data_IF_041327313298
#
_entry.id   IF_041327313298
#
_cell.length_a   1.000
_cell.length_b   1.000
_cell.length_c   1.000
_cell.angle_alpha   90.00
_cell.angle_beta   90.00
_cell.angle_gamma   90.00
#
_symmetry.space_group_name_H-M   'P 1'
#
loop_
_entity.id
_entity.type
_entity.pdbx_description
1 polymer ?
#
# COMPACT_ATOMS: atom_id res chain seq x y z
N UNK A 1 5.95 -11.25 -27.99
CA UNK A 1 5.01 -10.80 -27.14
C UNK A 1 5.36 -9.89 -25.48
N UNK A 2 6.40 -10.87 -24.96
CA UNK A 2 7.26 -10.81 -23.66
C UNK A 2 7.81 -9.34 -23.09
N UNK A 3 8.39 -8.57 -24.15
CA UNK A 3 9.37 -7.84 -24.47
C UNK A 3 8.08 -6.54 -24.12
N UNK A 4 7.42 -6.60 -24.85
CA UNK A 4 6.48 -5.29 -25.22
C UNK A 4 5.53 -5.38 -23.59
N UNK A 5 5.19 -6.07 -23.14
CA UNK A 5 4.10 -6.54 -22.38
C UNK A 5 4.80 -5.97 -20.99
N UNK A 6 6.32 -6.39 -20.62
CA UNK A 6 6.81 -5.72 -19.60
C UNK A 6 7.37 -4.54 -19.76
N UNK A 7 8.04 -3.77 -20.82
CA UNK A 7 7.50 -2.11 -21.25
C UNK A 7 5.91 -1.80 -20.63
N UNK A 8 5.15 -2.20 -21.03
CA UNK A 8 3.24 -1.15 -20.55
C UNK A 8 3.50 -1.31 -19.08
N UNK A 9 4.18 -2.72 -18.47
CA UNK A 9 3.57 -3.33 -17.10
C UNK A 9 4.45 -2.04 -16.34
N UNK A 10 5.71 -1.61 -16.69
CA UNK A 10 6.99 -0.77 -16.14
C UNK A 10 6.45 0.80 -16.60
N UNK A 11 5.91 0.73 -17.40
CA UNK A 11 5.29 2.56 -17.68
C UNK A 11 4.19 2.52 -17.04
N UNK A 12 3.41 1.44 -16.75
CA UNK A 12 1.85 1.75 -15.66
C UNK A 12 2.13 1.94 -14.68
N UNK A 13 3.04 0.89 -14.21
CA UNK A 13 3.75 1.29 -12.61
C UNK A 13 4.09 2.62 -12.60
N UNK A 14 5.19 2.93 -13.15
CA UNK A 14 5.96 4.36 -12.99
C UNK A 14 4.66 5.57 -13.08
N UNK A 15 3.68 5.40 -13.87
CA UNK A 15 2.36 6.34 -14.29
C UNK A 15 1.84 6.05 -13.04
N UNK A 16 1.35 5.37 -11.81
CA UNK A 16 0.61 4.73 -10.86
C UNK A 16 1.41 5.24 -9.59
N UNK A 17 2.59 5.49 -9.62
CA UNK A 17 3.37 6.31 -8.59
C UNK A 17 3.43 7.48 -8.29
N UNK A 18 3.55 8.19 -9.74
CA UNK A 18 3.37 9.28 -10.32
C UNK A 18 2.23 10.11 -9.76
N UNK A 19 0.94 9.54 -10.01
CA UNK A 19 -0.20 9.64 -9.36
C UNK A 19 -0.39 9.62 -7.76
N UNK A 20 0.19 8.40 -6.87
CA UNK A 20 0.17 8.33 -5.64
C UNK A 20 0.79 9.30 -5.35
N UNK A 21 2.67 9.72 -5.79
CA UNK A 21 3.28 10.83 -5.48
C UNK A 21 1.67 11.66 -5.62
N UNK A 22 1.58 12.75 -6.23
CA UNK A 22 0.68 13.57 -6.43
C UNK A 22 -0.58 13.69 -5.67
N UNK A 23 -1.15 12.71 -5.49
CA UNK A 23 -2.38 12.75 -3.88
C UNK A 23 -1.81 12.98 -3.08
N UNK A 24 -0.37 12.25 -2.19
CA UNK A 24 0.30 12.34 -1.12
C UNK A 24 0.62 14.28 -1.27
N UNK A 25 1.01 14.86 -2.20
CA UNK A 25 1.57 16.33 -2.24
C UNK A 25 0.33 17.19 -1.69
N UNK A 26 -0.50 17.04 -2.57
CA UNK A 26 -2.16 17.69 -3.11
C UNK A 26 -2.76 17.97 -1.34
N UNK A 27 -2.89 15.98 -1.22
CA UNK A 27 -3.72 16.09 0.13
C UNK A 27 -3.58 16.27 1.46
N UNK A 28 -2.07 16.40 1.68
CA UNK A 28 -1.03 15.64 2.49
C UNK A 28 -0.05 16.96 2.92
N UNK A 29 -0.15 17.31 1.88
CA UNK A 29 1.42 18.47 2.07
C UNK A 29 2.94 17.28 2.40
N UNK A 30 2.46 16.20 2.58
CA UNK A 30 3.60 15.44 2.79
C UNK A 30 4.94 15.21 2.04
N UNK A 31 5.90 14.81 2.54
CA UNK A 31 7.32 14.44 1.55
C UNK A 31 6.81 13.23 1.21
N UNK A 32 7.42 13.19 -0.40
CA UNK A 32 7.37 12.22 -0.90
C UNK A 32 8.84 11.42 -1.13
N UNK A 33 9.70 11.45 -0.63
CA UNK A 33 11.11 10.87 -0.65
C UNK A 33 10.98 9.53 -0.59
N UNK A 34 11.38 9.04 -0.83
CA UNK A 34 11.48 7.51 -0.87
C UNK A 34 12.85 6.67 -0.41
N UNK A 35 13.04 6.90 0.64
CA UNK A 35 14.53 6.68 1.21
C UNK A 35 14.38 5.76 2.32
N UNK A 36 14.89 4.20 2.75
CA UNK A 36 15.00 3.65 4.01
C UNK A 36 15.14 4.17 5.57
N UNK A 37 16.23 5.45 5.49
CA UNK A 37 16.07 6.51 6.72
C UNK A 37 14.48 6.38 7.08
N UNK A 38 13.78 6.96 6.27
CA UNK A 38 12.65 6.95 6.76
C UNK A 38 11.70 6.06 7.97
N UNK A 39 12.36 4.79 7.59
CA UNK A 39 11.90 3.80 8.48
C UNK A 39 12.17 3.68 10.07
N UNK A 40 13.12 4.66 10.43
CA UNK A 40 13.00 5.01 11.62
C UNK A 40 12.09 5.65 11.95
N UNK A 41 11.44 6.56 11.54
CA UNK A 41 10.20 7.61 11.53
C UNK A 41 8.70 7.13 11.51
N UNK A 42 8.83 5.54 10.71
CA UNK A 42 7.47 4.95 10.53
C UNK A 42 7.61 4.20 12.08
N UNK A 43 8.87 3.70 12.43
CA UNK A 43 8.97 2.82 14.00
C UNK A 43 8.66 3.80 14.88
N UNK A 44 8.77 4.87 14.72
CA UNK A 44 9.02 6.09 16.16
C UNK A 44 7.26 6.41 15.80
N UNK A 45 6.76 6.43 14.83
CA UNK A 45 5.15 6.73 14.56
C UNK A 45 4.30 5.66 15.35
N UNK A 46 4.27 4.36 14.92
CA UNK A 46 3.91 3.22 15.51
C UNK A 46 4.07 3.16 17.14
N UNK A 47 5.55 3.48 17.41
CA UNK A 47 6.34 3.58 18.38
C UNK A 47 5.02 4.20 19.61
N UNK A 48 4.79 5.55 19.68
CA UNK A 48 3.83 6.60 20.15
C UNK A 48 2.18 6.29 20.13
N UNK A 49 1.80 5.43 19.40
CA UNK A 49 0.57 4.63 19.18
C UNK A 49 0.70 3.59 20.31
N UNK A 50 1.64 3.12 20.68
CA UNK A 50 1.54 1.87 21.26
C UNK A 50 1.34 0.55 20.29
N UNK A 51 1.43 0.42 19.24
CA UNK A 51 1.70 -0.46 18.76
C UNK A 51 2.81 -0.95 17.96
N UNK A 52 3.57 -2.13 18.75
CA UNK A 52 4.75 -2.31 19.07
C UNK A 52 5.51 -3.39 18.63
N UNK A 53 4.97 -4.36 17.76
CA UNK A 53 5.33 -5.13 16.61
C UNK A 53 5.14 -4.48 15.27
N UNK A 54 4.58 -3.21 14.95
CA UNK A 54 4.96 -2.41 14.32
C UNK A 54 6.09 -1.68 14.27
N UNK A 55 6.51 -1.12 15.43
CA UNK A 55 7.72 0.03 15.56
C UNK A 55 8.75 -1.51 15.58
N UNK A 56 8.60 -2.45 16.08
CA UNK A 56 9.30 -3.19 16.23
C UNK A 56 9.97 -3.57 14.70
N UNK A 57 9.13 -4.29 14.24
CA UNK A 57 9.14 -4.42 12.34
C UNK A 57 10.54 -3.26 11.66
N UNK A 58 9.44 -2.18 11.95
CA UNK A 58 10.26 -0.96 11.06
C UNK A 58 11.75 -0.47 11.99
N UNK A 59 12.01 -0.66 12.68
CA UNK A 59 13.19 -0.35 13.39
C UNK A 59 14.42 -1.64 13.57
N UNK A 60 14.02 -2.63 13.40
CA UNK A 60 14.77 -3.93 12.91
C UNK A 60 14.89 -3.83 11.53
N UNK A 61 13.86 -3.57 10.07
CA UNK A 61 14.15 -2.99 8.67
C UNK A 61 14.93 -2.13 9.03
N UNK A 62 14.97 -0.62 9.68
CA UNK A 62 16.02 0.33 9.80
C UNK A 62 17.35 -0.06 10.14
N UNK A 63 17.23 -1.02 10.79
CA UNK A 63 18.81 -1.36 11.13
C UNK A 63 19.49 -2.30 10.36
N UNK A 64 18.66 -2.88 9.26
CA UNK A 64 19.27 -3.90 8.09
C UNK A 64 19.40 -3.06 7.13
N UNK A 65 18.92 -1.74 7.00
CA UNK A 65 18.79 -0.87 5.46
C UNK A 65 19.69 -0.26 5.48
N UNK A 66 20.35 0.62 6.82
CA UNK A 66 20.66 1.99 7.07
C UNK A 66 21.77 1.80 8.21
N UNK A 67 22.57 0.46 8.27
CA UNK A 67 23.46 -0.03 9.40
C UNK A 67 24.25 1.49 9.29
N UNK A 68 24.88 2.72 8.86
CA UNK A 68 25.69 3.18 9.20
C UNK A 68 25.35 4.83 9.44
N UNK A 69 23.45 4.97 9.71
CA UNK A 69 22.95 5.97 10.22
C UNK A 69 22.97 6.39 11.95
N UNK A 70 23.33 7.40 11.93
CA UNK A 70 23.55 7.99 12.98
C UNK A 70 22.45 7.97 14.18
N UNK A 71 21.52 7.66 14.00
CA UNK A 71 20.59 7.03 14.46
C UNK A 71 20.19 5.27 14.88
N UNK A 72 21.44 4.92 14.20
CA UNK A 72 21.23 3.27 14.85
C UNK A 72 21.70 3.05 16.29
N UNK A 73 22.19 4.07 17.13
CA UNK A 73 22.15 3.80 18.57
C UNK A 73 20.95 3.95 19.26
N UNK A 74 20.33 4.85 18.51
CA UNK A 74 19.14 5.22 19.68
C UNK A 74 18.24 3.65 18.63
N UNK A 75 18.30 3.14 17.68
CA UNK A 75 16.61 2.60 16.99
C UNK A 75 17.16 1.25 17.62
N UNK A 76 18.13 0.44 18.07
CA UNK A 76 18.89 -0.09 19.17
C UNK A 76 18.51 -0.36 20.18
N UNK A 77 18.42 0.67 21.20
CA UNK A 77 17.84 1.22 22.24
C UNK A 77 16.45 1.36 22.18
N UNK A 78 15.80 1.54 21.33
CA UNK A 78 14.13 1.79 21.19
C UNK A 78 13.73 -0.06 21.10
N UNK A 79 14.84 -0.96 20.21
CA UNK A 79 14.58 -2.25 19.82
C UNK A 79 14.40 -3.10 21.23
N UNK A 80 15.42 -3.03 22.13
CA UNK A 80 15.60 -3.59 23.56
C UNK A 80 14.49 -3.23 24.23
N UNK A 81 13.85 -2.09 24.57
CA UNK A 81 12.78 -1.36 25.39
C UNK A 81 11.72 -2.33 24.80
N UNK A 82 11.51 -2.05 23.58
CA UNK A 82 9.69 -2.92 23.16
C UNK A 82 9.94 -4.43 23.11
N UNK A 83 11.22 -5.12 22.74
CA UNK A 83 11.38 -6.52 22.55
C UNK A 83 10.34 -7.45 23.62
N UNK A 84 10.60 -7.11 24.54
CA UNK A 84 10.20 -7.90 25.90
C UNK A 84 8.12 -7.41 25.48
N UNK A 85 7.63 -6.78 25.46
CA UNK A 85 6.48 -7.05 24.71
C UNK A 85 5.83 -7.09 23.40
N UNK A 86 6.84 -7.09 22.52
CA UNK A 86 6.45 -8.11 21.49
C UNK A 86 6.17 -9.51 20.92
N UNK A 87 5.34 -9.89 20.24
CA UNK A 87 5.00 -11.24 20.56
C UNK A 87 5.95 -11.95 19.70
N UNK A 88 6.75 -12.70 20.75
CA UNK A 88 7.54 -13.56 20.03
C UNK A 88 7.48 -14.96 18.47
N UNK A 89 6.36 -14.90 18.34
CA UNK A 89 5.79 -15.50 17.37
C UNK A 89 5.63 -15.05 15.70
N UNK A 90 5.86 -13.42 16.04
CA UNK A 90 6.05 -12.43 14.86
C UNK A 90 7.22 -12.27 14.89
N UNK A 91 8.33 -12.49 15.60
CA UNK A 91 9.99 -12.32 15.50
C UNK A 91 10.32 -13.27 14.58
N UNK A 92 10.07 -14.44 15.12
CA UNK A 92 10.93 -15.90 14.75
C UNK A 92 10.68 -16.27 13.45
N UNK A 93 9.76 -15.76 12.54
CA UNK A 93 9.07 -16.51 11.46
C UNK A 93 9.97 -16.22 10.17
N UNK A 94 10.94 -16.55 10.12
CA UNK A 94 11.86 -17.29 8.76
C UNK A 94 10.68 -17.80 7.41
N UNK A 95 10.07 -16.99 7.19
CA UNK A 95 9.17 -17.35 5.86
C UNK A 95 9.78 -18.13 4.96
N UNK A 96 10.53 -19.63 4.83
CA UNK A 96 10.86 -19.79 3.82
C UNK A 96 10.14 -20.46 2.74
N UNK A 97 10.42 -20.11 1.53
CA UNK A 97 9.41 -20.55 0.74
C UNK A 97 8.77 -19.70 -0.31
N UNK A 98 8.06 -20.33 -1.18
CA UNK A 98 7.23 -19.32 -1.95
C UNK A 98 5.62 -18.61 -1.22
N UNK A 99 5.06 -19.93 -0.52
CA UNK A 99 3.88 -19.49 -0.06
C UNK A 99 4.32 -18.83 1.71
N UNK A 100 3.71 -17.93 1.85
CA UNK A 100 3.99 -17.43 3.26
C UNK A 100 2.77 -17.14 3.58
N UNK A 101 2.67 -17.34 5.58
CA UNK A 101 1.43 -16.96 6.16
C UNK A 101 1.90 -15.67 6.92
N UNK A 102 0.82 -15.23 7.61
CA UNK A 102 0.49 -13.77 8.03
C UNK A 102 -0.99 -13.79 9.25
N UNK A 103 -0.48 -13.63 10.25
CA UNK A 103 -1.70 -13.13 11.66
C UNK A 103 -2.15 -12.12 11.24
N UNK A 104 -3.65 -11.64 11.75
CA UNK A 104 -3.77 -10.46 11.59
C UNK A 104 -2.86 -9.51 12.14
N UNK A 105 -3.34 -8.22 11.40
CA UNK A 105 -2.19 -7.42 11.91
C UNK A 105 -1.01 -7.27 11.61
N UNK A 106 0.01 -8.18 11.05
CA UNK A 106 1.35 -8.32 10.62
C UNK A 106 1.24 -7.63 9.34
N UNK A 107 2.94 -6.70 9.87
CA UNK A 107 3.51 -6.11 8.41
C UNK A 107 3.96 -7.14 7.48
N UNK A 108 3.87 -7.10 6.10
CA UNK A 108 4.28 -8.09 5.42
C UNK A 108 5.62 -7.22 4.84
N UNK A 109 5.19 -5.65 4.63
CA UNK A 109 6.54 -4.99 4.17
C UNK A 109 5.83 -3.28 4.57
N UNK A 110 6.62 -2.84 4.78
CA UNK A 110 6.74 -1.22 5.21
C UNK A 110 7.43 -0.05 4.05
N UNK A 111 6.74 0.95 3.96
CA UNK A 111 6.97 1.76 3.21
C UNK A 111 8.39 2.66 3.25
N UNK A 112 8.86 2.81 2.56
CA UNK A 112 10.28 2.70 2.21
C UNK A 112 11.22 1.67 2.40
N UNK A 113 11.10 0.50 2.74
CA UNK A 113 11.53 -0.37 2.65
C UNK A 113 12.19 -0.97 1.26
N UNK A 114 13.39 -1.01 0.90
CA UNK A 114 13.82 -1.85 -0.26
C UNK A 114 13.30 -3.42 -0.11
N UNK A 115 12.24 -3.25 -1.90
CA UNK A 115 12.04 -4.55 -2.12
C UNK A 115 11.78 -5.30 -3.20
N UNK A 116 12.64 -6.83 -3.09
CA UNK A 116 12.95 -7.87 -3.54
C UNK A 116 11.55 -8.23 -4.63
N UNK A 117 10.87 -8.41 -3.60
CA UNK A 117 9.16 -9.62 -3.77
C UNK A 117 8.04 -8.83 -4.30
N UNK A 118 7.32 -9.51 -5.22
CA UNK A 118 5.55 -9.39 -4.96
C UNK A 118 4.92 -9.93 -4.73
N UNK A 119 3.83 -10.35 -4.17
CA UNK A 119 2.82 -11.12 -3.56
C UNK A 119 1.71 -11.19 -4.12
N UNK A 120 1.16 -12.56 -4.60
CA UNK A 120 -0.38 -12.97 -5.25
C UNK A 120 -0.85 -13.47 -3.59
N UNK A 121 -2.21 -12.74 -3.30
CA UNK A 121 -2.37 -13.05 -2.17
C UNK A 121 -3.53 -14.44 -2.65
N UNK A 122 -3.22 -15.17 -1.76
CA UNK A 122 -3.85 -16.67 -1.94
C UNK A 122 -5.18 -16.69 -1.30
N UNK A 123 -5.26 -16.21 0.11
CA UNK A 123 -6.22 -16.46 0.95
C UNK A 123 -6.58 -15.01 2.11
N UNK A 124 -6.96 -14.46 2.62
CA UNK A 124 -7.03 -13.27 3.51
C UNK A 124 -7.39 -12.21 2.99
N UNK A 125 -6.96 -10.88 3.35
CA UNK A 125 -7.39 -9.58 3.02
C UNK A 125 -6.21 -8.88 3.64
N UNK A 126 -5.60 -7.41 2.70
CA UNK A 126 -4.45 -6.96 3.00
C UNK A 126 -4.86 -5.76 2.84
N UNK A 127 -4.26 -5.18 4.18
CA UNK A 127 -4.45 -3.45 3.97
C UNK A 127 -3.52 -3.04 3.13
N UNK A 128 -3.52 -1.73 2.25
CA UNK A 128 -2.32 -1.07 1.86
C UNK A 128 -2.56 0.33 2.59
N UNK A 129 -1.42 0.67 3.42
CA UNK A 129 -1.60 2.20 3.87
C UNK A 129 -0.32 3.10 3.97
N UNK A 130 -0.66 4.12 4.17
CA UNK A 130 0.78 5.19 4.21
C UNK A 130 0.71 6.02 5.25
N UNK A 131 1.36 6.72 6.19
CA UNK A 131 1.90 7.71 7.01
C UNK A 131 1.79 9.09 6.01
N UNK A 132 1.22 9.82 6.76
CA UNK A 132 0.99 11.21 6.01
C UNK A 132 0.75 12.19 7.12
N UNK A 133 1.60 12.97 7.17
CA UNK A 133 1.22 14.01 8.45
C UNK A 133 1.03 13.47 9.54
N UNK A 134 1.95 12.48 10.47
CA UNK A 134 1.79 11.67 11.26
C UNK A 134 0.08 10.88 11.57
N UNK A 135 -0.34 10.59 10.38
CA UNK A 135 -1.41 10.02 10.12
C UNK A 135 -1.78 8.90 9.36
N UNK A 136 -2.17 7.33 9.83
CA UNK A 136 -2.47 6.42 9.05
C UNK A 136 -2.99 6.87 7.99
N UNK A 137 -3.12 6.67 6.75
CA UNK A 137 -4.52 6.53 5.63
C UNK A 137 -4.53 5.13 5.06
N UNK A 138 -5.59 4.94 4.83
CA UNK A 138 -6.02 3.58 4.19
C UNK A 138 -5.95 4.13 2.96
N UNK A 139 -4.92 3.30 1.48
CA UNK A 139 -5.22 3.54 0.31
C UNK A 139 -6.17 2.48 -0.22
N UNK A 140 -5.83 0.86 0.13
CA UNK A 140 -6.73 -0.14 -0.36
C UNK A 140 -6.68 -1.14 0.24
N UNK A 141 -7.84 -1.96 0.45
CA UNK A 141 -7.90 -3.12 0.93
C UNK A 141 -8.07 -4.14 -0.48
N UNK A 142 -7.03 -5.43 -0.38
CA UNK A 142 -6.92 -6.30 -1.33
C UNK A 142 -7.26 -7.41 -1.21
N UNK A 143 -8.07 -8.55 -2.21
CA UNK A 143 -8.60 -9.44 -2.13
C UNK A 143 -7.73 -10.36 -2.40
N UNK A 144 -8.30 -11.77 -2.68
CA UNK A 144 -7.87 -12.86 -3.10
C UNK A 144 -7.89 -12.75 -4.75
N UNK A 145 -5.84 -13.33 -5.05
CA UNK A 145 -6.00 -13.15 -6.43
C UNK A 145 -5.43 -11.76 -6.81
N UNK A 146 -5.56 -10.58 -6.22
CA UNK A 146 -5.08 -9.73 -5.92
C UNK A 146 -3.20 -9.73 -6.29
N UNK A 147 -2.15 -9.26 -6.89
CA UNK A 147 -1.26 -8.82 -6.58
C UNK A 147 -0.45 -7.30 -6.29
N UNK A 148 0.23 -7.40 -5.35
CA UNK A 148 1.22 -6.42 -4.68
C UNK A 148 2.31 -6.18 -4.52
N UNK A 149 3.45 -4.95 -4.26
CA UNK A 149 4.20 -4.71 -3.96
C UNK A 149 5.05 -4.85 -5.34
N UNK A 150 4.39 -4.75 -6.55
CA UNK A 150 5.38 -5.52 -7.81
C UNK A 150 5.79 -3.78 -8.42
N UNK A 151 5.26 -3.21 -7.59
CA UNK A 151 6.17 -1.14 -7.97
C UNK A 151 7.57 -1.32 -7.39
N UNK A 152 8.22 -2.18 -6.59
CA UNK A 152 8.97 -1.84 -6.14
C UNK A 152 10.29 -2.58 -6.81
N UNK A 153 9.66 -3.95 -7.54
CA UNK A 153 10.71 -4.56 -8.16
C UNK A 153 10.57 -3.86 -9.65
N UNK A 154 9.61 -3.42 -10.45
CA UNK A 154 9.52 -3.07 -11.58
C UNK A 154 10.21 -1.55 -11.92
N UNK A 155 10.70 -1.12 -10.72
CA UNK A 155 10.87 0.59 -10.61
C UNK A 155 12.24 0.59 -10.45
N UNK A 156 12.44 -0.54 -9.02
CA UNK A 156 14.04 -0.56 -8.59
C UNK A 156 14.02 0.31 -7.61
N UNK A 157 13.12 0.83 -6.99
CA UNK A 157 12.55 1.71 -5.83
C UNK A 157 12.33 1.04 -4.62
N UNK A 158 11.92 1.63 -3.50
CA UNK A 158 11.56 1.06 -2.27
C UNK A 158 10.06 1.36 -2.42
N UNK A 159 9.80 0.56 -1.30
CA UNK A 159 7.96 0.39 -1.34
C UNK A 159 7.49 1.53 -1.11
N UNK A 160 6.05 2.03 -1.51
CA UNK A 160 5.51 3.41 -1.74
C UNK A 160 4.46 3.50 -0.78
N UNK A 161 4.46 2.51 -0.26
CA UNK A 161 3.03 2.38 1.11
C UNK A 161 3.33 1.02 1.95
N UNK A 162 2.77 0.37 3.02
CA UNK A 162 3.46 -0.36 4.05
C UNK A 162 1.86 -1.12 3.56
N UNK A 163 2.16 -2.67 3.53
CA UNK A 163 0.86 -3.71 3.70
C UNK A 163 1.26 -4.39 4.63
N UNK A 164 -0.29 -4.48 5.04
CA UNK A 164 -0.82 -4.91 6.48
C UNK A 164 -1.58 -6.17 6.22
N UNK A 165 -1.86 -7.33 6.95
CA UNK A 165 -2.41 -8.35 7.22
C UNK A 165 -3.57 -7.99 7.54
N UNK A 166 -5.27 -8.18 7.40
CA UNK A 166 -6.33 -7.94 7.84
C UNK A 166 -6.88 -9.49 7.62
N UNK A 167 -7.18 -9.36 9.30
CA UNK A 167 -7.34 -11.36 9.64
C UNK A 167 -5.73 -11.80 9.32
N UNK A 168 -5.71 -13.04 9.38
CA UNK A 168 -5.15 -14.70 8.85
C UNK A 168 -4.53 -14.45 7.16
N UNK A 169 -4.27 -14.45 6.75
CA UNK A 169 -3.63 -14.35 5.02
C UNK A 169 -2.56 -15.34 4.67
N UNK A 170 -2.45 -16.31 3.34
CA UNK A 170 -1.68 -16.60 3.00
C UNK A 170 -1.62 -16.02 1.61
N UNK A 171 -0.19 -15.81 1.17
CA UNK A 171 0.36 -15.19 0.50
C UNK A 171 1.17 -16.33 -0.61
N UNK A 172 1.70 -15.93 -1.89
CA UNK A 172 2.77 -16.29 -2.89
C UNK A 172 3.89 -15.72 -2.85
N UNK A 173 5.02 -15.29 -2.66
CA UNK A 173 5.89 -14.32 -2.56
C UNK A 173 6.85 -14.77 -4.27
N UNK A 174 6.76 -13.86 -4.93
CA UNK A 174 7.43 -13.69 -6.38
C UNK A 174 8.45 -13.14 -6.19
N UNK A 175 9.83 -13.30 -6.15
CA UNK A 175 11.27 -12.59 -6.56
C UNK A 175 11.03 -12.09 -7.93
N UNK A 176 11.81 -10.85 -7.73
CA UNK A 176 11.90 -10.25 -9.18
C UNK A 176 12.61 -10.77 -10.25
N UNK A 177 13.63 -11.86 -10.13
CA UNK A 177 14.14 -13.05 -10.59
C UNK A 177 12.83 -13.77 -11.35
N UNK A 178 12.40 -14.29 -10.67
CA UNK A 178 11.03 -15.29 -11.13
C UNK A 178 10.37 -14.53 -11.70
N UNK A 179 9.71 -13.31 -11.42
CA UNK A 179 8.57 -12.46 -11.82
C UNK A 179 8.73 -12.44 -13.40
N UNK A 180 9.62 -11.96 -13.72
CA UNK A 180 10.19 -11.81 -15.24
C UNK A 180 9.66 -13.25 -16.45
N UNK A 181 10.52 -13.91 -15.46
CA UNK A 181 10.41 -15.37 -16.36
C UNK A 181 9.02 -15.76 -16.26
N UNK A 182 8.38 -15.45 -15.16
CA UNK A 182 6.59 -16.27 -14.92
C UNK A 182 6.10 -15.50 -16.09
N UNK A 183 6.05 -14.44 -16.12
CA UNK A 183 5.40 -13.51 -17.31
C UNK A 183 5.49 -13.91 -18.52
N UNK A 184 7.02 -14.50 -19.20
CA UNK A 184 6.98 -14.95 -20.21
C UNK A 184 6.55 -16.17 -20.39
N UNK A 185 6.41 -16.71 -19.45
CA UNK A 185 6.08 -18.68 -19.53
C UNK A 185 3.98 -18.20 -19.26
N UNK A 186 3.96 -17.73 -18.91
CA UNK A 186 2.34 -17.21 -19.02
C UNK A 186 1.82 -15.84 -19.19
N UNK A 187 1.13 -15.75 -20.35
CA UNK A 187 1.45 -14.36 -20.85
C UNK A 187 -0.57 -14.11 -20.24
N UNK A 188 -1.16 -14.85 -19.70
CA UNK A 188 -2.34 -14.34 -19.07
C UNK A 188 -1.84 -13.70 -17.94
N UNK A 189 -0.60 -13.97 -16.86
CA UNK A 189 -0.23 -13.07 -15.54
C UNK A 189 -0.01 -11.84 -16.53
N UNK A 190 0.91 -11.58 -17.69
CA UNK A 190 1.14 -10.36 -17.94
C UNK A 190 -0.08 -9.24 -18.33
N UNK A 191 -1.32 -10.03 -18.83
CA UNK A 191 -2.80 -9.23 -19.05
C UNK A 191 -3.22 -8.78 -18.04
N UNK A 192 -3.67 -9.82 -16.85
CA UNK A 192 -3.88 -9.81 -15.39
C UNK A 192 -3.29 -8.40 -15.13
N UNK A 193 -2.05 -8.44 -15.01
CA UNK A 193 -1.04 -7.13 -14.30
C UNK A 193 -1.51 -6.05 -14.93
N UNK A 194 -1.23 -5.73 -15.83
CA UNK A 194 -1.69 -5.02 -17.57
C UNK A 194 -3.35 -4.25 -17.03
N UNK A 195 -4.21 -5.67 -16.96
CA UNK A 195 -5.58 -5.14 -16.55
C UNK A 195 -5.15 -3.99 -15.13
N UNK A 196 -5.43 -4.85 -13.85
CA UNK A 196 -5.44 -4.21 -12.56
C UNK A 196 -4.28 -3.31 -12.51
N UNK A 197 -2.68 -2.94 -13.37
CA UNK A 197 -2.77 -1.63 -12.67
C UNK A 197 -3.13 -0.23 -13.98
N UNK A 198 -4.10 -0.92 -14.97
CA UNK A 198 -4.78 0.15 -15.45
C UNK A 198 -6.08 0.94 -14.75
N UNK A 199 -6.69 -0.56 -13.89
CA UNK A 199 -7.85 0.05 -12.85
C UNK A 199 -7.30 0.71 -11.95
N UNK A 200 -6.43 0.78 -11.20
CA UNK A 200 -5.40 1.42 -10.61
C UNK A 200 -4.95 2.83 -10.15
N UNK A 201 -4.63 3.01 -12.09
CA UNK A 201 -4.50 4.26 -12.39
C UNK A 201 -5.69 4.98 -13.13
N UNK A 202 -6.72 4.34 -13.38
CA UNK A 202 -8.23 4.77 -13.14
C UNK A 202 -8.69 5.49 -11.88
N UNK A 203 -8.09 4.60 -11.05
CA UNK A 203 -8.75 5.67 -9.21
C UNK A 203 -7.84 6.39 -8.84
N UNK A 204 -6.62 6.36 -9.25
CA UNK A 204 -5.78 7.29 -8.78
C UNK A 204 -5.83 8.49 -9.98
N UNK A 205 -6.52 8.28 -10.90
CA UNK A 205 -6.79 9.43 -11.44
C UNK A 205 -8.42 9.99 -11.33
N UNK A 206 -8.64 9.33 -10.92
CA UNK A 206 -10.21 9.95 -9.95
C UNK A 206 -10.17 10.90 -8.87
N UNK A 207 -9.55 9.75 -7.93
CA UNK A 207 -8.82 10.85 -6.97
C UNK A 207 -8.13 12.14 -6.91
N UNK A 208 -7.12 12.40 -7.90
CA UNK A 208 -6.30 13.00 -7.92
C UNK A 208 -7.89 14.33 -8.76
N UNK A 209 -8.60 14.01 -9.76
CA UNK A 209 -9.49 14.64 -10.30
C UNK A 209 -10.42 14.95 -9.41
N UNK A 210 -10.61 14.64 -8.24
CA UNK A 210 -12.20 14.52 -7.18
C UNK A 210 -11.34 16.13 -6.12
N UNK A 211 -9.77 15.44 -6.36
CA UNK A 211 -8.87 17.07 -5.09
C UNK A 211 -8.97 18.06 -5.68
N UNK A 212 -8.73 18.41 -7.47
CA UNK A 212 -8.57 19.13 -7.58
C UNK A 212 -10.38 20.48 -7.80
N UNK A 213 -10.75 19.56 -7.48
CA UNK A 213 -12.74 20.07 -7.09
C UNK A 213 -12.31 21.18 -6.25
N UNK A 214 -12.81 22.34 -6.27
CA UNK A 214 -12.81 23.54 -5.34
C UNK A 214 -13.96 23.28 -3.75
N UNK A 215 -14.49 23.07 -4.52
CA UNK A 215 -16.14 22.94 -3.70
C UNK A 215 -16.24 21.54 -3.03
N UNK A 216 -16.29 21.80 -1.80
CA UNK A 216 -16.22 20.48 -1.15
C UNK A 216 -17.91 19.25 -1.90
N UNK A 217 -18.59 19.84 -1.54
CA UNK A 217 -19.91 19.15 -2.08
C UNK A 217 -19.90 18.61 -3.57
N UNK A 218 -19.35 19.30 -4.34
CA UNK A 218 -19.02 18.48 -5.74
C UNK A 218 -17.57 17.93 -5.24
N UNK A 219 -16.85 17.33 -4.67
CA UNK A 219 -16.01 16.78 -4.06
C UNK A 219 -16.69 15.30 -3.69
N UNK A 220 -17.77 15.69 -2.95
CA UNK A 220 -18.82 13.99 -2.25
C UNK A 220 -19.47 14.24 -3.65
N UNK A 221 -20.05 14.50 -4.09
CA UNK A 221 -21.18 14.13 -6.08
C UNK A 221 -20.04 13.61 -6.44
N UNK A 222 -19.23 13.84 -6.30
CA UNK A 222 -17.96 13.26 -7.70
C UNK A 222 -17.67 11.98 -6.85
N UNK A 223 -17.24 11.38 -5.82
CA UNK A 223 -17.13 10.39 -5.16
C UNK A 223 -18.28 9.20 -4.76
N UNK A 224 -18.99 10.18 -4.88
CA UNK A 224 -20.79 8.86 -4.98
C UNK A 224 -20.78 8.54 -6.56
N UNK A 225 -20.70 9.28 -7.77
CA UNK A 225 -20.78 8.90 -8.78
C UNK A 225 -19.55 8.10 -9.18
N UNK A 226 -18.08 7.86 -9.18
CA UNK A 226 -17.03 7.10 -9.01
C UNK A 226 -17.60 5.76 -8.36
N UNK A 227 -17.97 5.99 -7.00
CA UNK A 227 -18.91 4.96 -6.32
C UNK A 227 -19.73 3.80 -7.61
N UNK A 228 -20.55 4.74 -7.89
CA UNK A 228 -21.38 3.88 -8.76
C UNK A 228 -20.83 3.68 -9.52
N UNK A 229 -20.24 4.65 -10.94
CA UNK A 229 -19.69 3.64 -11.80
C UNK A 229 -18.50 2.75 -11.83
N UNK A 230 -18.14 2.76 -10.56
CA UNK A 230 -16.80 1.27 -10.14
C UNK A 230 -18.21 -0.30 -9.78
N UNK A 231 -19.09 0.01 -9.59
CA UNK A 231 -20.23 -0.66 -9.62
C UNK A 231 -20.85 -0.98 -10.75
N UNK A 232 -21.23 -0.25 -11.87
CA UNK A 232 -21.46 -0.58 -12.88
C UNK A 232 -22.59 -0.41 -12.85
N UNK A 233 -23.47 0.29 -12.07
CA UNK A 233 -24.99 0.84 -11.96
C UNK A 233 -25.76 1.91 -12.77
N UNK A 234 -26.54 0.99 -13.33
CA UNK A 234 -27.15 2.42 -14.48
C UNK A 234 -27.93 3.51 -13.37
N UNK A 235 -27.48 4.58 -13.86
CA UNK A 235 -27.79 5.83 -13.40
C UNK A 235 -28.71 6.18 -14.11
N UNK A 236 -30.71 5.62 -13.95
CA UNK A 236 -31.22 6.20 -14.42
C UNK A 236 -32.44 7.19 -13.54
N UNK A 237 -33.24 7.92 -13.74
CA UNK A 237 -34.21 8.79 -13.09
C UNK A 237 -34.64 8.33 -12.01
N UNK A 238 -34.97 7.04 -11.91
CA UNK A 238 -36.03 6.73 -11.02
C UNK A 238 -34.53 5.00 -10.36
N UNK A 239 -33.46 5.27 -9.97
CA UNK A 239 -32.68 3.94 -9.92
C UNK A 239 -32.30 4.89 -8.44
N UNK A 240 -32.73 4.38 -7.29
CA UNK A 240 -32.47 4.70 -5.95
C UNK A 240 -31.10 3.30 -5.36
N UNK A 241 -29.94 4.65 -5.21
CA UNK A 241 -29.09 3.37 -4.64
C UNK A 241 -28.23 3.64 -3.38
N UNK A 242 -28.15 2.43 -2.28
CA UNK A 242 -27.93 2.48 -1.22
C UNK A 242 -26.69 1.87 -0.89
N UNK A 243 -25.69 3.45 -0.86
CA UNK A 243 -24.22 3.10 -0.26
C UNK A 243 -23.78 2.06 1.34
N UNK A 244 -23.04 1.22 0.93
CA UNK A 244 -22.56 0.71 2.12
C UNK A 244 -21.78 1.70 3.10
N UNK A 245 -21.40 2.32 3.00
CA UNK A 245 -20.79 3.56 4.04
C UNK A 245 -21.33 5.12 4.14
N UNK A 246 -21.54 5.62 5.65
CA UNK A 246 -22.33 6.67 5.74
C UNK A 246 -21.87 8.40 5.38
N UNK A 247 -22.31 9.35 6.56
CA UNK A 247 -21.69 10.69 5.53
C UNK A 247 -19.84 10.87 6.73
N UNK A 248 -19.78 10.08 7.69
CA UNK A 248 -18.16 10.48 8.07
C UNK A 248 -17.22 9.32 7.52
N UNK A 249 -17.89 8.59 6.77
CA UNK A 249 -16.96 8.08 5.58
C UNK A 249 -16.52 8.42 4.14
N UNK A 250 -17.75 8.85 3.94
CA UNK A 250 -17.60 9.86 2.64
C UNK A 250 -16.76 10.97 2.84
N UNK A 251 -16.73 11.91 3.49
CA UNK A 251 -16.02 12.73 4.45
C UNK A 251 -14.63 12.49 4.71
N UNK A 252 -14.46 11.65 5.23
CA UNK A 252 -13.03 10.53 5.06
C UNK A 252 -12.07 10.51 3.58
N UNK A 253 -13.01 9.56 2.89
CA UNK A 253 -12.71 9.17 1.60
C UNK A 253 -12.65 10.43 0.60
N UNK A 254 -13.08 11.44 0.34
CA UNK A 254 -12.50 13.11 -0.08
C UNK A 254 -11.69 13.45 0.79
N UNK A 255 -11.01 13.10 1.93
CA UNK A 255 -9.91 14.21 2.79
C UNK A 255 -10.38 14.94 3.08
N UNK A 256 -12.04 15.16 3.76
CA UNK A 256 -11.94 16.75 3.71
C UNK A 256 -12.12 16.47 6.07
N UNK A 257 -12.32 17.55 6.55
CA UNK A 257 -11.69 17.65 8.06
C UNK A 257 -13.43 17.04 8.46
N UNK A 258 -13.35 16.32 10.00
CA UNK A 258 -14.26 15.95 10.14
C UNK A 258 -15.13 16.68 10.91
N UNK A 259 -14.90 18.13 10.90
CA UNK A 259 -15.74 19.16 11.51
C UNK A 259 -15.90 20.23 10.44
N UNK A 260 -16.58 19.87 9.34
CA UNK A 260 -17.24 20.68 8.44
C UNK A 260 -18.34 19.47 8.24
#
# INVERSE_FOLDING_TARGET
>A
YSPIAMKIIRSFSHKLRYFDSAITRLSFKGNVEENPRYLFNIGDYYLKRKQLNHAFYAFKKFLQHCPTSEKVGEAKKLLMKIQPAVREDQIARQQQGFSRQYRDNEIIFSEHEPGEELYIIQKGKIKITKIVDNNEVLLAVLKPGDIFGEMAILENKPRNATAISFGDSELLAVSKANFEGMVQRNPQLGTKLITLLSERIWKAYRQLANILISDDLGRMYDMLLTVVEENRIPVTRNTGYTFDFGTEELIKMVGLPADK
#
